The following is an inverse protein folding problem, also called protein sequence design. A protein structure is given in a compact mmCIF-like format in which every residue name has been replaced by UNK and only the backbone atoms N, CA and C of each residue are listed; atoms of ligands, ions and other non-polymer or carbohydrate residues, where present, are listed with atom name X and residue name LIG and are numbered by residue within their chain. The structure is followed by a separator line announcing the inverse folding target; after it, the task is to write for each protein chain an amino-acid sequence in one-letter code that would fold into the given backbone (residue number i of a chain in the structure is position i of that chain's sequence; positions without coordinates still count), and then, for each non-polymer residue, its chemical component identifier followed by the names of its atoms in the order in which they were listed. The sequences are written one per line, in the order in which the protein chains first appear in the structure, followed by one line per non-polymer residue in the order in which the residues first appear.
data_IF_126330801259
#
_entry.id   IF_126330801259
#
_cell.length_a   1.000
_cell.length_b   1.000
_cell.length_c   1.000
_cell.angle_alpha   90.00
_cell.angle_beta   90.00
_cell.angle_gamma   90.00
#
_symmetry.space_group_name_H-M   'P 1'
#
loop_
_entity.id
_entity.type
_entity.pdbx_description
1 polymer ?
#
# COMPACT_ATOMS: atom_id res chain seq x y z
N UNK A 1 38.23 22.97 20.49
CA UNK A 1 37.33 22.30 20.64
C UNK A 1 36.05 22.76 19.49
N UNK A 2 35.65 21.42 18.98
CA UNK A 2 34.37 21.67 17.75
C UNK A 2 33.63 20.97 17.69
N UNK A 3 32.50 20.98 18.43
CA UNK A 3 31.00 20.15 18.26
C UNK A 3 30.67 19.86 17.36
N UNK A 4 31.27 18.77 17.04
CA UNK A 4 30.46 18.26 15.37
C UNK A 4 28.80 18.02 16.08
N UNK A 5 28.09 18.78 15.41
CA UNK A 5 26.41 17.99 15.52
C UNK A 5 25.83 16.56 15.32
N UNK A 6 26.47 15.77 16.52
CA UNK A 6 25.61 14.60 16.31
C UNK A 6 23.90 14.50 16.25
N UNK A 7 23.86 13.98 14.82
CA UNK A 7 22.37 13.44 14.82
C UNK A 7 22.57 12.22 15.60
N UNK A 8 21.05 12.25 16.37
CA UNK A 8 20.45 11.10 17.48
C UNK A 8 19.80 10.55 16.05
N UNK A 9 20.49 9.85 15.48
CA UNK A 9 19.75 8.52 14.95
C UNK A 9 19.80 7.46 15.71
N UNK A 10 18.44 6.80 16.73
CA UNK A 10 18.10 5.74 17.25
C UNK A 10 18.52 4.48 16.36
N UNK A 11 18.99 3.34 16.40
CA UNK A 11 18.77 2.41 15.90
C UNK A 11 17.51 1.24 15.68
N UNK A 12 16.73 2.01 16.44
CA UNK A 12 14.97 1.52 16.53
C UNK A 12 14.37 2.92 15.14
N UNK A 13 14.92 3.97 14.93
CA UNK A 13 14.07 4.19 13.46
C UNK A 13 14.04 3.65 12.68
N UNK A 14 12.99 3.60 11.94
CA UNK A 14 12.63 2.68 10.66
C UNK A 14 13.04 3.98 9.56
N UNK A 15 13.82 3.65 9.51
CA UNK A 15 14.10 4.95 8.08
C UNK A 15 13.13 3.68 6.93
N UNK A 16 11.86 4.00 6.29
CA UNK A 16 11.33 3.39 5.39
C UNK A 16 11.70 3.80 4.19
N UNK A 17 13.32 3.57 3.92
CA UNK A 17 12.94 3.30 2.51
C UNK A 17 12.33 2.07 2.06
N UNK A 18 11.78 2.39 0.97
CA UNK A 18 11.19 1.34 0.06
C UNK A 18 12.03 0.76 -0.83
N UNK A 19 13.11 0.14 -0.03
CA UNK A 19 13.81 -1.21 -1.07
C UNK A 19 13.15 -2.31 -1.19
N UNK A 20 12.97 -2.71 -2.24
CA UNK A 20 12.06 -3.89 -3.08
C UNK A 20 13.94 -4.99 -2.70
N UNK A 21 13.65 -4.70 -1.20
CA UNK A 21 14.95 -6.42 -0.74
C UNK A 21 13.55 -7.65 -1.36
N UNK A 22 14.44 -8.38 -1.59
CA UNK A 22 13.77 -9.68 -1.99
C UNK A 22 13.26 -10.28 -0.19
N UNK A 23 12.10 -10.24 0.38
CA UNK A 23 11.89 -10.69 1.50
C UNK A 23 12.52 -11.85 1.87
N UNK A 24 13.34 -12.31 2.80
CA UNK A 24 13.86 -13.30 3.27
C UNK A 24 12.93 -13.90 3.94
N UNK A 25 12.38 -15.58 3.05
CA UNK A 25 11.83 -15.98 3.51
C UNK A 25 12.21 -17.67 4.25
N UNK A 26 12.21 -17.36 5.12
CA UNK A 26 12.66 -18.22 6.26
C UNK A 26 11.74 -19.63 5.88
N UNK A 27 11.91 -20.72 4.89
CA UNK A 27 11.40 -21.95 5.04
C UNK A 27 10.30 -22.73 6.05
N UNK A 28 11.43 -22.90 7.12
CA UNK A 28 11.39 -23.52 8.50
C UNK A 28 10.22 -22.45 9.13
N UNK A 29 10.11 -21.22 9.17
CA UNK A 29 9.43 -20.12 9.97
C UNK A 29 7.69 -19.58 8.65
N UNK A 30 8.37 -20.14 7.14
CA UNK A 30 6.74 -19.77 6.30
C UNK A 30 5.64 -19.84 6.93
N UNK A 31 5.04 -20.83 7.66
CA UNK A 31 3.97 -21.07 7.97
C UNK A 31 3.66 -19.88 8.93
N UNK A 32 4.24 -19.76 10.17
CA UNK A 32 4.18 -18.63 11.23
C UNK A 32 4.43 -16.99 10.77
N UNK A 33 5.42 -16.93 9.53
CA UNK A 33 5.42 -15.72 8.58
C UNK A 33 4.32 -15.60 7.80
N UNK A 34 3.23 -16.34 7.45
CA UNK A 34 2.49 -16.31 6.38
C UNK A 34 0.88 -15.78 7.85
N UNK A 35 1.25 -16.18 8.92
CA UNK A 35 -0.07 -15.76 9.83
C UNK A 35 0.63 -14.52 10.34
N UNK A 36 1.61 -14.43 10.78
CA UNK A 36 2.06 -12.77 11.47
C UNK A 36 2.56 -11.71 10.36
N UNK A 37 2.82 -12.16 9.19
CA UNK A 37 3.50 -11.02 7.89
C UNK A 37 2.63 -10.77 7.02
N UNK A 38 0.93 -11.27 7.35
CA UNK A 38 -0.07 -11.01 6.34
C UNK A 38 0.21 -11.35 5.06
N UNK A 39 1.07 -12.39 4.53
CA UNK A 39 1.60 -12.79 3.81
C UNK A 39 1.16 -11.26 2.15
N UNK A 40 2.05 -11.72 1.16
CA UNK A 40 1.95 -10.71 -0.22
C UNK A 40 0.44 -10.51 -0.29
N UNK A 41 0.72 -9.08 -0.44
CA UNK A 41 -1.15 -8.87 -0.76
C UNK A 41 -1.70 -9.67 -2.15
N UNK A 42 -2.83 -10.34 -1.53
CA UNK A 42 -3.07 -10.97 -3.19
C UNK A 42 -3.53 -10.45 -3.69
N UNK A 43 -3.74 -10.48 -4.86
CA UNK A 43 -4.44 -9.01 -6.15
C UNK A 43 -5.97 -9.92 -5.87
N UNK A 44 -6.84 -9.35 -5.12
CA UNK A 44 -7.96 -9.75 -5.09
C UNK A 44 -8.98 -9.72 -6.91
N UNK A 45 -9.21 -10.76 -7.31
CA UNK A 45 -10.32 -10.38 -8.79
C UNK A 45 -11.80 -9.89 -8.55
N UNK A 46 -11.58 -8.40 -8.50
CA UNK A 46 -13.28 -8.22 -8.41
C UNK A 46 -14.05 -9.00 -9.33
N UNK A 47 -13.90 -9.55 -10.44
CA UNK A 47 -15.06 -10.57 -11.13
C UNK A 47 -15.21 -11.91 -10.57
N UNK A 48 -14.30 -12.15 -9.71
CA UNK A 48 -14.29 -13.48 -8.97
C UNK A 48 -15.61 -13.35 -7.35
N UNK A 49 -15.57 -11.98 -7.05
CA UNK A 49 -16.73 -11.88 -5.90
C UNK A 49 -18.02 -11.62 -6.30
N UNK A 50 -18.66 -12.56 -5.02
CA UNK A 50 -20.13 -12.90 -5.05
C UNK A 50 -21.01 -11.43 -5.14
N UNK A 51 -21.98 -11.65 -6.16
CA UNK A 51 -22.75 -9.97 -6.72
C UNK A 51 -22.79 -8.75 -5.99
N UNK A 52 -23.31 -8.85 -4.58
CA UNK A 52 -23.32 -7.50 -4.24
C UNK A 52 -22.16 -6.74 -4.03
N UNK A 53 -21.03 -7.49 -3.63
CA UNK A 53 -19.84 -7.19 -3.42
C UNK A 53 -19.14 -6.45 -5.01
N UNK A 54 -18.93 -6.83 -6.01
CA UNK A 54 -18.74 -6.79 -7.35
C UNK A 54 -19.74 -5.32 -7.78
N UNK A 55 -20.68 -5.55 -7.43
CA UNK A 55 -21.53 -4.20 -7.73
C UNK A 55 -21.39 -2.86 -6.78
N UNK A 56 -20.92 -3.29 -5.78
CA UNK A 56 -20.78 -2.18 -5.02
C UNK A 56 -19.12 -1.93 -5.37
N UNK A 57 -18.35 -2.66 -5.69
CA UNK A 57 -16.90 -2.68 -6.40
C UNK A 57 -17.43 -1.34 -7.78
N UNK A 58 -17.50 -1.90 -8.36
CA UNK A 58 -17.80 -1.19 -10.16
C UNK A 58 -18.34 0.42 -9.45
N UNK A 59 -19.21 0.36 -8.84
CA UNK A 59 -19.97 1.93 -8.52
C UNK A 59 -19.50 2.70 -7.54
N UNK A 60 -18.37 2.08 -6.65
CA UNK A 60 -17.53 2.62 -5.88
C UNK A 60 -16.51 3.53 -6.99
N UNK A 61 -15.96 2.35 -7.95
CA UNK A 61 -15.00 2.89 -8.94
C UNK A 61 -15.24 3.83 -10.09
N UNK A 62 -16.36 3.78 -10.54
CA UNK A 62 -17.45 4.74 -11.42
C UNK A 62 -17.58 6.04 -10.78
N UNK A 63 -17.82 6.08 -9.45
CA UNK A 63 -18.30 7.45 -8.72
C UNK A 63 -16.74 8.37 -8.41
N UNK A 64 -15.65 7.63 -8.28
CA UNK A 64 -14.33 7.81 -7.86
C UNK A 64 -14.12 8.29 -9.16
N UNK A 65 -14.19 7.51 -10.64
CA UNK A 65 -13.73 8.17 -11.62
C UNK A 65 -14.24 9.48 -12.27
N UNK A 66 -15.82 9.52 -11.86
CA UNK A 66 -16.20 10.61 -12.48
C UNK A 66 -16.07 11.75 -11.55
N UNK A 67 -15.33 11.76 -10.26
CA UNK A 67 -14.78 12.48 -9.70
C UNK A 67 -13.67 13.15 -10.28
N UNK A 68 -13.01 12.52 -10.40
CA UNK A 68 -11.79 12.81 -10.91
C UNK A 68 -11.94 13.39 -12.37
N UNK A 69 -13.06 13.09 -13.46
CA UNK A 69 -13.05 13.84 -14.62
C UNK A 69 -13.82 15.19 -14.39
N UNK A 70 -14.33 15.07 -13.29
CA UNK A 70 -15.24 16.72 -12.89
C UNK A 70 -13.62 17.58 -12.50
N UNK A 71 -13.05 17.12 -11.63
CA UNK A 71 -11.88 17.86 -10.94
C UNK A 71 -11.26 18.26 -12.13
N UNK A 72 -10.89 17.32 -13.49
CA UNK A 72 -10.23 18.01 -14.66
C UNK A 72 -10.72 18.84 -15.24
N UNK A 73 -12.24 19.05 -15.34
CA UNK A 73 -13.11 19.73 -15.47
C UNK A 73 -12.89 21.01 -15.12
N UNK A 74 -13.10 21.44 -13.88
CA UNK A 74 -13.11 22.35 -12.68
C UNK A 74 -11.40 23.34 -13.40
N UNK A 75 -10.26 22.05 -12.82
CA UNK A 75 -9.08 23.07 -13.25
C UNK A 75 -9.31 23.00 -14.68
N UNK A 76 -9.65 22.94 -15.55
CA UNK A 76 -9.60 23.66 -17.10
C UNK A 76 -10.17 24.47 -17.22
N UNK A 77 -11.73 24.28 -16.95
CA UNK A 77 -12.85 25.48 -17.13
C UNK A 77 -12.90 26.18 -16.18
N UNK A 78 -11.93 26.83 -14.95
CA UNK A 78 -11.61 28.04 -14.14
C UNK A 78 -9.84 28.53 -14.29
#
# INVERSE_FOLDING_TARGET
MNEGNQLDIHETQAVREIQEEPQYVDEQLLPMQRIEGGGPIKRVPLHTMPAPLRIFGYLFLGFMALMGVMALVVTFFR
#
